data_IF_718360764164
#
_entry.id   IF_718360764164
#
_cell.length_a   1.000
_cell.length_b   1.000
_cell.length_c   1.000
_cell.angle_alpha   90.00
_cell.angle_beta   90.00
_cell.angle_gamma   90.00
#
_symmetry.space_group_name_H-M   'P 1'
#
loop_
_entity.id
_entity.type
_entity.pdbx_description
1 polymer ?
#
# COMPACT_ATOMS: atom_id res chain seq x y z
N UNK A 1 6.17 10.77 3.12
CA UNK A 1 5.63 10.92 1.68
C UNK A 1 4.53 12.15 1.69
N UNK A 2 4.32 12.90 0.60
CA UNK A 2 3.66 14.07 0.92
C UNK A 2 2.45 14.34 -0.57
N UNK A 3 1.43 14.37 -0.33
CA UNK A 3 0.30 14.79 -1.29
C UNK A 3 0.33 13.78 -2.63
N UNK A 4 1.24 14.51 -3.78
CA UNK A 4 1.53 13.24 -5.08
C UNK A 4 2.50 12.53 -5.09
N UNK A 5 3.22 12.21 -3.78
CA UNK A 5 4.22 11.79 -4.05
C UNK A 5 3.78 9.77 -3.28
N UNK A 6 4.50 9.04 -4.04
CA UNK A 6 4.19 7.84 -4.50
C UNK A 6 5.32 7.33 -3.62
N UNK A 7 6.35 7.78 -3.65
CA UNK A 7 7.70 7.42 -2.91
C UNK A 7 8.09 9.36 -2.79
N UNK A 8 8.98 8.67 -1.42
CA UNK A 8 9.99 9.85 -1.22
C UNK A 8 10.62 9.80 0.10
N UNK A 9 11.98 10.64 -0.13
CA UNK A 9 12.48 10.93 1.43
C UNK A 9 11.91 11.80 2.09
N UNK A 10 11.66 12.19 3.49
CA UNK A 10 11.65 12.99 4.16
C UNK A 10 12.78 14.19 4.25
N UNK A 11 12.24 15.22 3.93
CA UNK A 11 12.77 16.81 3.83
C UNK A 11 12.25 17.27 4.61
N UNK A 12 13.35 17.17 5.65
CA UNK A 12 13.53 18.68 6.90
C UNK A 12 12.75 20.19 6.39
N UNK A 13 13.15 21.03 5.51
CA UNK A 13 12.75 22.06 4.74
C UNK A 13 11.08 21.63 4.54
N UNK A 14 10.59 20.86 4.32
CA UNK A 14 8.66 20.52 4.22
C UNK A 14 8.13 20.64 5.55
N UNK A 15 7.66 21.62 5.87
CA UNK A 15 6.78 22.15 6.64
C UNK A 15 5.27 21.47 6.12
N UNK A 16 4.82 20.37 7.23
CA UNK A 16 3.55 19.68 6.75
C UNK A 16 2.44 20.85 7.92
N UNK A 17 1.24 20.85 6.69
CA UNK A 17 0.38 22.18 6.96
C UNK A 17 -1.32 21.60 7.42
N UNK A 18 -1.74 22.33 7.62
CA UNK A 18 -3.27 21.82 7.48
C UNK A 18 -3.55 22.02 6.31
N UNK A 19 -4.56 20.85 5.82
CA UNK A 19 -4.89 20.36 4.12
C UNK A 19 -4.17 19.37 3.53
N UNK A 20 -2.84 19.08 4.45
CA UNK A 20 -1.84 18.07 3.71
C UNK A 20 -2.73 16.56 3.67
N UNK A 21 -2.35 15.79 2.81
CA UNK A 21 -1.98 14.21 2.94
C UNK A 21 -0.79 13.91 2.94
N UNK A 22 -0.46 13.28 4.24
CA UNK A 22 0.61 12.78 4.39
C UNK A 22 0.73 11.21 4.48
N UNK A 23 2.17 10.81 4.01
CA UNK A 23 2.65 9.44 3.80
C UNK A 23 3.72 8.83 4.93
N UNK A 24 3.10 8.06 5.87
CA UNK A 24 4.68 7.27 6.79
C UNK A 24 4.67 6.22 6.55
N UNK A 25 5.37 5.92 6.01
CA UNK A 25 6.37 4.60 5.44
C UNK A 25 7.23 4.13 5.81
N UNK A 26 7.50 3.26 6.87
CA UNK A 26 8.57 2.81 7.62
C UNK A 26 8.68 1.32 7.55
N UNK A 27 9.58 1.03 7.52
CA UNK A 27 10.36 -0.08 7.51
C UNK A 27 10.96 -0.60 9.02
N UNK A 28 11.03 -1.55 10.05
CA UNK A 28 11.60 -1.76 11.02
C UNK A 28 12.61 -3.51 10.86
N UNK A 29 13.46 -3.02 11.70
CA UNK A 29 14.73 -4.03 11.94
C UNK A 29 14.66 -4.86 13.50
N UNK A 30 14.26 -6.07 13.82
CA UNK A 30 14.65 -5.94 15.00
C UNK A 30 14.85 -8.05 15.12
N UNK A 31 16.13 -7.98 15.94
CA UNK A 31 16.53 -9.46 15.63
C UNK A 31 16.18 -10.62 14.66
N UNK A 32 16.74 -9.45 13.83
CA UNK A 32 17.14 -10.75 11.99
C UNK A 32 15.63 -10.84 11.44
N UNK A 33 14.60 -9.75 11.25
CA UNK A 33 13.53 -9.63 10.76
C UNK A 33 12.85 -8.37 10.59
N UNK A 34 12.65 -8.47 9.45
CA UNK A 34 11.66 -6.95 9.08
C UNK A 34 10.53 -6.98 9.32
N UNK A 35 10.03 -5.90 9.77
CA UNK A 35 8.60 -5.92 9.41
C UNK A 35 8.25 -4.25 8.42
N UNK A 36 6.99 -4.10 7.75
CA UNK A 36 6.88 -2.70 6.75
C UNK A 36 5.71 -2.19 7.05
N UNK A 37 4.99 -0.72 6.93
CA UNK A 37 3.74 -0.24 7.24
C UNK A 37 3.70 1.12 6.77
N UNK A 38 2.72 1.36 5.76
CA UNK A 38 2.34 3.04 5.76
C UNK A 38 0.97 2.89 6.44
N UNK A 39 1.01 4.60 6.65
CA UNK A 39 -0.23 5.36 6.71
C UNK A 39 -0.43 6.44 6.05
N UNK A 40 -1.84 6.58 5.69
CA UNK A 40 -2.19 7.65 5.33
C UNK A 40 -2.76 8.95 6.06
N UNK A 41 -2.13 9.96 6.64
CA UNK A 41 -2.87 10.85 7.45
C UNK A 41 -3.15 12.06 6.79
N UNK A 42 -4.38 12.52 7.25
CA UNK A 42 -4.90 13.80 7.25
C UNK A 42 -5.01 14.56 8.09
N UNK A 43 -4.09 15.98 7.50
CA UNK A 43 -3.42 16.83 8.64
C UNK A 43 -4.26 18.00 8.52
N UNK A 44 -5.28 17.89 10.14
CA UNK A 44 -6.27 19.16 10.11
C UNK A 44 -7.78 19.04 9.44
N UNK A 45 -8.10 20.15 8.70
CA UNK A 45 -8.86 19.84 7.65
C UNK A 45 -8.11 19.80 6.26
N UNK A 46 -8.76 18.83 5.50
CA UNK A 46 -7.67 18.36 4.12
C UNK A 46 -9.50 18.63 3.39
N UNK A 47 -9.29 18.65 1.97
CA UNK A 47 -10.18 18.68 0.82
C UNK A 47 -10.93 17.23 0.64
N UNK A 48 -12.28 17.57 0.85
CA UNK A 48 -13.24 16.04 1.03
C UNK A 48 -12.27 15.01 -0.38
N UNK A 49 -11.82 15.23 -1.25
CA UNK A 49 -11.04 14.14 -2.31
C UNK A 49 -10.12 13.56 -1.72
N UNK A 50 -9.37 14.55 -0.62
CA UNK A 50 -8.17 14.09 -0.24
C UNK A 50 -8.64 13.00 1.22
N UNK A 51 -9.16 13.41 2.17
CA UNK A 51 -10.04 12.46 3.10
C UNK A 51 -10.52 11.04 2.20
N UNK A 52 -11.31 11.16 0.87
CA UNK A 52 -12.35 10.03 0.32
C UNK A 52 -11.32 9.21 -0.06
N UNK A 53 -9.93 9.74 -0.67
CA UNK A 53 -8.67 8.92 -1.34
C UNK A 53 -7.97 8.22 -0.13
N UNK A 54 -8.17 8.81 0.70
CA UNK A 54 -7.42 7.69 2.17
C UNK A 54 -8.05 7.03 2.47
N UNK A 55 -9.58 7.15 2.35
CA UNK A 55 -10.26 6.05 3.18
C UNK A 55 -11.19 4.58 2.47
N UNK A 56 -10.80 5.43 0.73
CA UNK A 56 -10.72 4.01 -0.16
C UNK A 56 -9.79 3.39 -0.39
N UNK A 57 -8.16 3.52 0.44
CA UNK A 57 -6.97 3.39 -0.01
C UNK A 57 -6.85 1.95 1.55
N UNK A 58 -7.66 2.55 2.86
CA UNK A 58 -7.62 1.97 3.56
C UNK A 58 -8.67 0.57 3.37
N UNK A 59 -10.15 1.23 3.25
CA UNK A 59 -10.92 0.22 2.89
C UNK A 59 -10.13 -0.78 1.40
N UNK A 60 -9.53 -0.39 0.86
CA UNK A 60 -9.20 -1.56 -0.29
C UNK A 60 -7.95 -2.46 0.32
N UNK A 61 -7.33 -2.00 1.12
CA UNK A 61 -6.18 -2.79 2.18
C UNK A 61 -6.87 -3.71 2.43
N UNK A 62 -7.89 -3.37 3.66
CA UNK A 62 -8.77 -4.59 4.52
C UNK A 62 -9.63 -5.44 3.86
N UNK A 63 -10.11 -4.33 2.50
CA UNK A 63 -10.86 -5.97 1.75
C UNK A 63 -9.98 -6.82 0.78
N UNK A 64 -8.78 -6.57 0.96
CA UNK A 64 -8.08 -7.56 -0.03
C UNK A 64 -7.16 -8.11 1.20
N UNK A 65 -6.95 -7.77 2.24
CA UNK A 65 -6.62 -8.23 3.75
C UNK A 65 -7.71 -9.75 4.09
N UNK A 66 -8.97 -9.46 4.00
CA UNK A 66 -10.00 -10.50 4.79
C UNK A 66 -10.10 -11.60 3.34
N UNK A 67 -9.24 -11.51 2.17
CA UNK A 67 -9.32 -12.72 1.02
C UNK A 67 -7.89 -13.32 1.42
N UNK A 68 -7.42 -13.13 2.75
CA UNK A 68 -5.70 -13.87 2.92
C UNK A 68 -6.29 -14.78 4.21
N UNK A 69 -5.92 -15.91 3.48
CA UNK A 69 -5.77 -17.56 4.11
C UNK A 69 -5.10 -18.62 3.46
N UNK A 70 -4.83 -20.11 4.23
CA UNK A 70 -4.34 -20.50 3.32
C UNK A 70 -5.37 -21.14 1.85
N UNK A 71 -4.73 -21.65 0.84
CA UNK A 71 -5.38 -21.89 -0.16
C UNK A 71 -5.89 -20.55 -1.14
N UNK A 72 -6.20 -19.78 -0.29
CA UNK A 72 -6.47 -18.67 -1.13
C UNK A 72 -5.40 -18.12 -2.25
N UNK A 73 -5.56 -17.36 -3.61
CA UNK A 73 -4.66 -16.72 -4.09
C UNK A 73 -4.40 -15.41 -4.10
N UNK A 74 -3.05 -14.95 -4.46
CA UNK A 74 -2.85 -13.37 -4.33
C UNK A 74 -3.80 -12.91 -5.51
N UNK A 75 -4.00 -13.64 -6.36
CA UNK A 75 -5.16 -12.44 -7.75
C UNK A 75 -6.23 -12.69 -6.77
N UNK A 76 -6.97 -13.10 -5.96
CA UNK A 76 -8.23 -13.07 -5.52
C UNK A 76 -7.90 -11.88 -4.33
N UNK A 77 -7.21 -11.69 -4.02
CA UNK A 77 -6.46 -10.25 -3.17
C UNK A 77 -5.94 -8.99 -3.94
N UNK A 78 -5.49 -9.30 -4.59
CA UNK A 78 -5.60 -8.25 -5.67
C UNK A 78 -7.44 -7.46 -6.39
N UNK A 79 -7.67 -8.84 -6.70
CA UNK A 79 -9.19 -8.62 -7.69
C UNK A 79 -9.66 -7.42 -6.48
N UNK A 80 -9.93 -8.39 -5.26
CA UNK A 80 -10.82 -7.37 -4.20
C UNK A 80 -10.14 -6.08 -3.93
N UNK A 81 -8.85 -5.66 -3.75
CA UNK A 81 -8.24 -4.08 -3.65
C UNK A 81 -8.58 -3.42 -5.33
N UNK A 82 -8.23 -4.18 -5.85
CA UNK A 82 -8.80 -3.39 -7.75
C UNK A 82 -10.29 -3.13 -7.34
N UNK A 83 -10.75 -3.96 -7.25
CA UNK A 83 -12.56 -3.90 -7.26
C UNK A 83 -12.99 -1.99 -6.43
N UNK A 84 -12.16 -2.27 -5.22
CA UNK A 84 -12.68 -1.11 -4.30
C UNK A 84 -12.41 0.25 -4.94
N UNK A 85 -10.92 -0.44 -5.14
CA UNK A 85 -10.62 1.22 -5.87
C UNK A 85 -11.79 2.36 -7.24
N UNK A 86 -11.26 0.91 -7.92
CA UNK A 86 -12.25 1.71 -9.39
C UNK A 86 -13.19 1.64 -9.33
N UNK A 87 -14.82 0.91 -8.29
CA UNK A 87 -15.48 1.51 -7.82
C UNK A 87 -15.96 3.01 -7.19
N UNK A 88 -14.96 3.28 -6.55
CA UNK A 88 -14.83 4.64 -6.05
C UNK A 88 -14.30 5.77 -7.01
N UNK A 89 -13.77 5.30 -8.03
CA UNK A 89 -13.26 5.90 -9.10
C UNK A 89 -12.06 6.79 -9.28
N UNK A 90 -11.15 5.82 -8.48
CA UNK A 90 -10.06 6.14 -8.19
C UNK A 90 -8.99 4.85 -9.18
N UNK A 91 -7.43 5.32 -9.28
CA UNK A 91 -7.09 4.20 -9.62
C UNK A 91 -5.56 3.54 -9.01
N UNK A 92 -5.41 2.14 -9.05
CA UNK A 92 -4.42 1.42 -8.46
C UNK A 92 -2.84 1.64 -9.38
N UNK A 93 -1.97 2.04 -8.35
CA UNK A 93 -0.73 1.98 -9.06
C UNK A 93 -0.45 0.79 -9.85
N UNK A 94 0.03 0.79 -10.92
CA UNK A 94 0.72 -0.73 -11.57
C UNK A 94 2.46 -0.95 -11.10
N UNK A 95 2.67 0.27 -11.28
CA UNK A 95 4.55 0.23 -10.84
C UNK A 95 5.42 -0.36 -9.84
N UNK A 96 4.37 -0.45 -8.67
CA UNK A 96 4.76 -0.87 -7.44
C UNK A 96 4.06 -2.10 -6.79
N UNK A 97 4.06 -2.46 -6.42
CA UNK A 97 3.76 -4.11 -5.32
C UNK A 97 4.01 -4.32 -4.04
N UNK A 98 3.16 -4.91 -3.52
CA UNK A 98 3.29 -5.49 -1.96
C UNK A 98 4.80 -6.84 -2.23
N UNK A 99 5.16 -7.18 -1.44
CA UNK A 99 6.27 -7.96 -1.56
C UNK A 99 5.85 -8.98 -0.19
N UNK A 100 6.79 -9.99 -0.21
CA UNK A 100 7.08 -11.28 0.74
C UNK A 100 8.17 -10.28 1.76
N UNK A 101 8.07 -10.67 3.28
CA UNK A 101 9.10 -9.65 3.90
C UNK A 101 9.33 -10.80 5.18
N UNK A 102 10.53 -10.85 5.55
CA UNK A 102 10.98 -11.61 6.59
C UNK A 102 12.60 -10.90 7.25
N UNK A 103 13.40 -12.13 6.66
CA UNK A 103 14.96 -11.93 6.92
C UNK A 103 15.52 -10.64 5.88
N UNK A 104 15.02 -10.26 4.75
CA UNK A 104 15.14 -9.09 3.92
C UNK A 104 13.50 -8.56 4.13
N UNK A 105 14.21 -6.95 3.65
CA UNK A 105 12.62 -6.32 3.95
C UNK A 105 11.84 -7.06 2.65
N UNK A 106 12.65 -7.17 1.34
CA UNK A 106 11.75 -7.49 0.31
C UNK A 106 11.91 -8.88 -0.22
N UNK A 107 11.14 -9.87 -0.11
CA UNK A 107 11.52 -11.06 -0.20
C UNK A 107 10.31 -11.70 -1.12
N UNK A 108 10.25 -12.41 -1.98
CA UNK A 108 8.88 -13.06 -3.13
C UNK A 108 8.03 -14.08 -2.07
N UNK A 109 6.63 -13.67 -2.43
CA UNK A 109 6.31 -13.46 -3.94
C UNK A 109 5.52 -12.23 -3.86
N UNK A 110 6.16 -11.38 -4.88
CA UNK A 110 5.23 -9.87 -5.66
C UNK A 110 3.52 -10.05 -5.26
N UNK A 111 3.10 -8.93 -4.38
CA UNK A 111 2.20 -8.91 -3.77
C UNK A 111 1.38 -7.91 -4.98
N UNK A 112 0.55 -8.43 -5.74
CA UNK A 112 -0.35 -7.28 -6.68
C UNK A 112 -1.32 -6.58 -5.82
N UNK A 113 -1.64 -5.46 -6.63
CA UNK A 113 -2.51 -4.69 -5.85
C UNK A 113 -4.18 -5.00 -6.89
N UNK A 114 -3.49 -4.99 -8.23
CA UNK A 114 -5.01 -4.99 -9.42
C UNK A 114 -4.56 -6.71 -10.25
N UNK A 115 -5.07 -6.89 -10.95
CA UNK A 115 -5.55 -8.46 -11.62
C UNK A 115 -4.59 -7.99 -13.15
N UNK A 116 -3.58 -8.91 -12.95
CA UNK A 116 -2.43 -9.20 -13.67
C UNK A 116 -2.28 -10.30 -14.57
N UNK A 117 -1.95 -10.76 -15.73
CA UNK A 117 -1.99 -12.11 -16.15
C UNK A 117 -0.58 -12.71 -16.26
N UNK A 118 0.31 -11.32 -16.30
CA UNK A 118 1.99 -11.33 -16.30
C UNK A 118 2.44 -12.59 -15.69
N UNK A 119 2.03 -12.43 -14.32
CA UNK A 119 2.90 -13.06 -13.08
C UNK A 119 1.85 -14.51 -12.60
N UNK A 120 2.87 -15.46 -12.21
CA UNK A 120 2.14 -17.11 -12.00
C UNK A 120 1.45 -16.24 -10.74
N UNK A 121 0.18 -17.08 -10.74
CA UNK A 121 -1.24 -16.99 -9.26
C UNK A 121 -0.56 -17.44 -8.29
N UNK A 122 0.35 -16.92 -6.99
CA UNK A 122 0.29 -17.62 -6.08
C UNK A 122 -0.03 -18.20 -4.91
N UNK A 123 -0.60 -19.46 -4.55
CA UNK A 123 -1.50 -20.03 -3.66
C UNK A 123 -0.96 -19.63 -2.48
N UNK A 124 -1.88 -19.06 -1.38
CA UNK A 124 -1.34 -19.00 -0.13
C UNK A 124 -1.31 -20.09 0.60
N UNK A 125 -0.36 -19.98 1.40
CA UNK A 125 0.31 -20.76 2.23
C UNK A 125 0.73 -20.49 3.66
N UNK A 126 0.18 -21.16 4.99
CA UNK A 126 0.33 -20.82 6.35
C UNK A 126 1.66 -20.43 6.05
N UNK A 127 1.90 -19.84 7.31
CA UNK A 127 3.13 -19.13 7.86
C UNK A 127 4.11 -18.16 6.66
N UNK A 128 3.60 -18.11 5.57
CA UNK A 128 4.15 -16.74 4.93
C UNK A 128 3.33 -15.28 5.65
N UNK A 129 4.53 -14.61 5.40
CA UNK A 129 4.60 -12.92 5.67
C UNK A 129 4.51 -12.02 4.61
N UNK A 130 3.67 -11.26 4.63
CA UNK A 130 3.80 -10.51 3.57
C UNK A 130 3.45 -8.81 3.93
N UNK A 131 4.14 -8.23 3.17
CA UNK A 131 3.28 -6.53 3.04
C UNK A 131 2.44 -6.48 2.60
N UNK A 132 1.38 -6.09 2.50
CA UNK A 132 0.08 -5.59 1.58
C UNK A 132 -0.08 -4.37 1.47
N UNK A 133 0.11 -3.69 0.38
CA UNK A 133 0.11 -2.06 -0.01
C UNK A 133 -0.16 -1.14 -1.08
N UNK A 134 -1.68 -1.12 -0.90
CA UNK A 134 -2.28 -0.68 -2.18
C UNK A 134 -2.12 0.70 -2.12
N UNK A 135 -1.15 1.01 -2.96
CA UNK A 135 -1.25 2.61 -3.42
C UNK A 135 -2.04 3.19 -4.29
N UNK A 136 -3.26 3.98 -4.52
CA UNK A 136 -4.26 4.43 -5.11
C UNK A 136 -3.90 6.35 -5.23
N UNK A 137 -3.98 6.26 -6.85
CA UNK A 137 -4.16 7.90 -7.11
C UNK A 137 -5.48 8.23 -7.47
N UNK A 138 -5.29 9.57 -7.18
CA UNK A 138 -6.82 10.09 -7.57
C UNK A 138 -7.37 10.03 -8.89
N UNK A 139 -6.23 10.25 -9.25
CA UNK A 139 -6.46 10.48 -10.80
C UNK A 139 -6.15 9.19 -12.43
N UNK A 140 -5.16 9.10 -12.72
CA UNK A 140 -3.92 8.55 -13.47
C UNK A 140 -3.57 7.47 -12.63
N UNK A 141 -3.46 6.00 -13.15
CA UNK A 141 -2.68 5.31 -12.49
C UNK A 141 -0.99 4.91 -12.80
N UNK A 142 -0.72 6.26 -13.40
CA UNK A 142 0.47 6.25 -14.23
C UNK A 142 1.39 7.27 -13.20
N UNK A 143 2.52 6.62 -13.28
CA UNK A 143 3.52 7.39 -12.26
C UNK A 143 5.13 7.59 -12.57
N UNK A 144 5.68 8.72 -12.10
CA UNK A 144 7.30 9.28 -12.67
C UNK A 144 8.29 9.03 -11.81
N UNK A 145 9.33 8.99 -11.82
CA UNK A 145 10.59 9.22 -10.83
C UNK A 145 11.00 10.54 -11.28
N UNK A 146 11.45 11.03 -10.12
CA UNK A 146 12.12 12.61 -10.61
C UNK A 146 13.75 12.10 -10.62
N UNK A 147 14.35 13.64 -10.58
CA UNK A 147 15.94 13.28 -11.20
C UNK A 147 16.74 13.14 -9.86
N UNK A 148 15.96 13.22 -8.82
CA UNK A 148 16.59 12.31 -7.74
C UNK A 148 17.04 10.91 -7.95
N UNK A 149 16.30 10.50 -9.31
CA UNK A 149 16.05 8.53 -8.99
C UNK A 149 15.48 8.02 -8.32
N UNK A 150 14.79 8.66 -6.70
CA UNK A 150 14.10 7.91 -5.93
C UNK A 150 12.26 8.75 -5.77
N UNK A 151 12.49 10.20 -5.70
CA UNK A 151 10.85 10.18 -5.66
C UNK A 151 10.42 10.25 -6.91
N UNK A 152 8.80 9.41 -6.42
CA UNK A 152 8.28 8.76 -7.56
C UNK A 152 7.18 9.86 -7.10
N UNK A 153 6.43 10.58 -8.24
CA UNK A 153 5.29 11.22 -8.20
C UNK A 153 4.16 10.85 -9.25
N UNK A 154 2.85 11.05 -8.95
CA UNK A 154 1.68 10.83 -9.77
C UNK A 154 1.88 11.72 -11.07
N UNK A 155 1.75 11.00 -12.47
CA UNK A 155 2.27 11.98 -13.49
C UNK A 155 0.89 12.98 -14.09
N UNK A 156 0.34 13.09 -13.61
CA UNK A 156 -1.07 13.75 -13.73
C UNK A 156 -0.90 15.09 -12.61
N UNK A 157 -0.03 14.76 -11.76
CA UNK A 157 -0.32 15.98 -10.01
C UNK A 157 -0.77 15.49 -9.15
N UNK A 158 -1.85 14.42 -9.35
CA UNK A 158 -3.01 14.84 -8.45
C UNK A 158 -2.73 13.67 -7.39
N UNK A 159 -3.22 13.96 -6.38
CA UNK A 159 -2.99 12.91 -5.06
C UNK A 159 -3.23 11.82 -4.76
N UNK A 160 -1.49 11.26 -3.90
CA UNK A 160 -1.57 9.60 -3.98
C UNK A 160 -1.95 9.19 -2.39
N UNK A 161 -2.49 7.90 -2.41
CA UNK A 161 -2.47 7.54 -0.71
C UNK A 161 -2.10 6.28 -0.76
N UNK A 162 -1.71 6.04 0.70
CA UNK A 162 -1.15 4.38 0.68
C UNK A 162 -1.41 4.12 2.16
N UNK A 163 -1.78 2.57 2.31
CA UNK A 163 -1.95 1.92 3.08
C UNK A 163 -1.65 0.50 3.41
N UNK A 164 -0.70 0.59 4.33
CA UNK A 164 -0.24 -1.02 4.37
C UNK A 164 0.03 -1.27 5.72
N UNK A 165 0.05 -3.12 5.83
CA UNK A 165 0.41 -4.04 6.41
C UNK A 165 1.13 -4.88 6.65
N UNK A 166 2.06 -5.32 7.60
CA UNK A 166 2.72 -6.41 7.74
C UNK A 166 1.26 -7.83 7.93
N UNK A 167 1.68 -8.62 7.60
CA UNK A 167 0.56 -9.97 8.13
C UNK A 167 1.30 -11.18 7.80
N UNK A 168 0.66 -12.42 9.19
CA UNK A 168 1.23 -13.38 8.14
C UNK A 168 -0.46 -14.27 8.58
N UNK A 169 0.19 -15.08 7.02
CA UNK A 169 -0.97 -16.18 6.75
C UNK A 169 -1.21 -17.21 7.86
N UNK A 170 -2.31 -17.14 8.49
CA UNK A 170 -2.82 -18.41 8.64
C UNK A 170 -3.87 -19.56 8.15
N UNK A 171 -4.37 -20.55 8.77
CA UNK A 171 -5.14 -21.60 7.93
C UNK A 171 -6.15 -21.00 7.70
N UNK A 172 -7.21 -20.11 8.54
CA UNK A 172 -8.53 -19.45 7.72
C UNK A 172 -8.40 -17.91 8.37
N UNK A 173 -7.12 -17.29 8.26
CA UNK A 173 -7.19 -16.02 7.99
C UNK A 173 -6.11 -15.26 8.42
N UNK A 174 -5.85 -14.18 8.85
CA UNK A 174 -4.94 -13.70 9.04
C UNK A 174 -4.19 -13.13 10.36
N UNK A 175 -2.90 -12.65 10.78
CA UNK A 175 -2.44 -11.76 12.32
C UNK A 175 -2.18 -10.64 11.08
N UNK A 176 -2.34 -9.54 11.66
CA UNK A 176 -1.72 -8.42 11.45
C UNK A 176 -0.38 -8.21 12.57
N UNK A 177 0.46 -8.24 12.05
CA UNK A 177 1.95 -8.04 12.69
C UNK A 177 2.12 -6.39 12.79
N UNK A 178 1.69 -5.63 12.43
CA UNK A 178 2.16 -3.95 12.48
C UNK A 178 0.94 -3.35 13.00
N UNK A 179 -0.38 -3.94 13.51
CA UNK A 179 -1.68 -3.51 14.00
C UNK A 179 -1.30 -2.38 15.15
N UNK A 180 -1.94 -1.75 14.74
CA UNK A 180 -1.83 -0.14 15.71
C UNK A 180 -3.55 0.13 16.68
N UNK A 181 -2.91 0.56 17.39
CA UNK A 181 -3.85 1.14 18.80
C UNK A 181 -4.02 2.42 18.13
N UNK A 182 -4.96 3.09 17.25
CA UNK A 182 -5.40 4.24 17.79
C UNK A 182 -7.11 4.85 17.88
#
# INVERSE_FOLDING_TARGET
>A
MYKRQVHGIPNKNKIIKNGDLVKIDTGAYLDGFHGDSCISICVGEVSPEAQKLSDVAYKALYAGLSKIKAGNTLLEVAGEIEDIVLKNGFSVVEDYTGHGVGRNLHEEPSVFNFRTKELPNVVLREGMTLAVEPIVNEGSKFCKTLNDRWTVITKDGKLSAQWEHTIVVLKDGIEILTDRDF
#
